data_IF_356990758377
#
_entry.id   IF_356990758377
#
_cell.length_a   1.000
_cell.length_b   1.000
_cell.length_c   1.000
_cell.angle_alpha   90.00
_cell.angle_beta   90.00
_cell.angle_gamma   90.00
#
_symmetry.space_group_name_H-M   'P 1'
#
loop_
_entity.id
_entity.type
_entity.pdbx_description
1 polymer ?
#
# COMPACT_ATOMS: atom_id res chain seq x y z
N UNK A 1 12.79 -23.93 26.49
CA UNK A 1 11.77 -23.19 25.87
C UNK A 1 10.76 -24.39 25.86
N UNK A 2 9.23 -24.65 26.18
CA UNK A 2 8.55 -25.95 25.87
C UNK A 2 8.17 -25.90 24.52
N UNK A 3 8.04 -27.10 24.10
CA UNK A 3 7.86 -27.57 22.98
C UNK A 3 6.62 -27.33 22.24
N UNK A 4 5.49 -27.17 23.03
CA UNK A 4 3.98 -26.18 22.97
C UNK A 4 4.38 -25.23 22.01
N UNK A 5 4.92 -23.99 22.52
CA UNK A 5 5.59 -23.31 22.04
C UNK A 5 5.98 -22.47 20.77
N UNK A 6 7.05 -23.80 19.78
CA UNK A 6 7.35 -24.06 19.57
C UNK A 6 6.01 -24.48 18.16
N UNK A 7 5.27 -25.78 18.56
CA UNK A 7 4.40 -25.87 17.68
C UNK A 7 3.01 -24.82 17.28
N UNK A 8 2.82 -23.88 18.82
CA UNK A 8 1.50 -22.69 18.42
C UNK A 8 2.41 -21.48 17.36
N UNK A 9 3.87 -21.87 17.30
CA UNK A 9 4.24 -20.24 16.96
C UNK A 9 4.65 -20.98 14.90
N UNK A 10 4.41 -22.40 15.11
CA UNK A 10 4.54 -22.80 13.49
C UNK A 10 3.02 -23.17 13.04
N UNK A 11 2.04 -23.26 14.11
CA UNK A 11 0.78 -22.84 13.30
C UNK A 11 -0.02 -21.96 12.95
N UNK A 12 1.11 -20.88 13.78
CA UNK A 12 0.60 -18.88 13.80
C UNK A 12 1.24 -18.46 12.07
N UNK A 13 2.05 -19.43 12.06
CA UNK A 13 3.07 -19.38 10.73
C UNK A 13 2.63 -19.89 9.09
N UNK A 14 1.94 -20.82 9.84
CA UNK A 14 0.97 -21.93 8.76
C UNK A 14 -0.72 -21.12 8.62
N UNK A 15 -1.07 -20.24 9.97
CA UNK A 15 -2.17 -19.56 9.73
C UNK A 15 -1.88 -18.51 8.40
N UNK A 16 -2.62 -18.68 7.86
CA UNK A 16 -2.63 -17.64 6.08
C UNK A 16 -2.92 -16.43 6.59
N UNK A 17 -2.37 -15.49 6.79
CA UNK A 17 -2.45 -14.10 7.51
C UNK A 17 -4.03 -13.70 6.88
N UNK A 18 -4.85 -13.34 7.51
CA UNK A 18 -6.21 -13.61 6.68
C UNK A 18 -6.30 -12.77 5.53
N UNK A 19 -7.12 -13.12 4.44
CA UNK A 19 -6.56 -12.31 3.61
C UNK A 19 -7.27 -11.01 3.34
N UNK A 20 -8.62 -10.74 4.52
CA UNK A 20 -8.58 -9.28 5.11
C UNK A 20 -7.67 -8.80 5.48
N UNK A 21 -6.77 -9.56 6.18
CA UNK A 21 -5.70 -8.63 6.74
C UNK A 21 -4.88 -7.92 5.45
N UNK A 22 -4.41 -8.42 4.39
CA UNK A 22 -3.81 -7.75 3.12
C UNK A 22 -4.72 -6.85 2.60
N UNK A 23 -6.02 -7.14 2.61
CA UNK A 23 -6.40 -6.47 1.87
C UNK A 23 -6.69 -5.01 2.60
N UNK A 24 -7.01 -4.78 3.78
CA UNK A 24 -7.61 -3.54 5.10
C UNK A 24 -5.60 -3.04 4.63
N UNK A 25 -4.45 -3.89 4.88
CA UNK A 25 -3.17 -3.28 4.92
C UNK A 25 -3.20 -2.54 3.27
N UNK A 26 -3.58 -3.03 2.24
CA UNK A 26 -3.47 -2.85 0.58
C UNK A 26 -4.03 -0.95 0.72
N UNK A 27 -5.51 -1.62 0.86
CA UNK A 27 -6.16 -0.02 1.39
C UNK A 27 -5.41 1.18 2.48
N UNK A 28 -4.97 0.87 3.51
CA UNK A 28 -4.18 1.48 4.08
C UNK A 28 -3.07 2.13 3.38
N UNK A 29 -2.51 1.58 2.35
CA UNK A 29 -0.67 2.24 1.59
C UNK A 29 -1.84 2.82 0.75
N UNK A 30 -2.35 2.33 0.31
CA UNK A 30 -2.94 3.12 -1.08
C UNK A 30 -3.39 4.55 -0.07
N UNK A 31 -4.17 4.69 0.89
CA UNK A 31 -4.79 5.59 1.17
C UNK A 31 -3.65 6.60 1.89
N UNK A 32 -2.25 6.28 2.09
CA UNK A 32 -1.06 7.19 2.76
C UNK A 32 -0.34 6.90 1.25
N UNK A 33 -0.27 6.50 0.30
CA UNK A 33 0.04 7.19 -1.13
C UNK A 33 -0.55 8.03 -1.78
N UNK A 34 -1.72 8.05 -1.48
CA UNK A 34 -2.53 9.32 -1.91
C UNK A 34 -2.29 10.69 -1.51
N UNK A 35 -2.49 10.52 -0.09
CA UNK A 35 -1.65 11.51 1.13
C UNK A 35 -0.74 12.36 1.11
N UNK A 36 0.34 11.11 0.79
CA UNK A 36 1.74 11.59 0.30
C UNK A 36 2.07 12.33 -1.10
N UNK A 37 1.39 11.76 -2.06
CA UNK A 37 1.06 12.41 -3.22
C UNK A 37 0.41 14.40 -3.25
N UNK A 38 -0.80 14.62 -2.34
CA UNK A 38 -1.17 15.86 -1.97
C UNK A 38 0.18 16.39 -1.42
N UNK A 39 0.77 15.97 -0.32
CA UNK A 39 1.46 16.72 0.26
C UNK A 39 2.78 17.10 -0.89
N UNK A 40 3.16 16.56 -1.99
CA UNK A 40 4.22 16.84 -2.50
C UNK A 40 3.81 17.80 -3.39
N UNK A 41 2.46 17.52 -4.01
CA UNK A 41 1.62 18.84 -4.91
C UNK A 41 1.61 19.89 -4.42
N UNK A 42 0.81 20.22 -3.19
CA UNK A 42 1.08 21.22 -2.21
C UNK A 42 2.61 21.89 -2.36
N UNK A 43 3.68 21.05 -2.03
CA UNK A 43 4.85 21.26 -1.21
C UNK A 43 5.57 21.97 -3.49
N UNK A 44 5.06 21.20 -4.30
CA UNK A 44 5.28 21.46 -5.71
C UNK A 44 4.77 23.41 -5.86
N UNK A 45 3.93 23.55 -5.85
CA UNK A 45 2.98 24.59 -6.00
C UNK A 45 3.96 25.93 -5.18
N UNK A 46 4.40 25.80 -3.86
CA UNK A 46 5.24 26.68 -3.17
C UNK A 46 6.72 26.20 -3.66
N UNK A 47 7.63 25.34 -4.15
CA UNK A 47 8.72 25.51 -4.29
C UNK A 47 9.09 25.94 -5.58
N UNK A 48 9.99 27.55 -5.67
CA UNK A 48 10.65 27.84 -6.91
C UNK A 48 11.97 27.28 -7.04
N UNK A 49 12.55 26.94 -8.62
CA UNK A 49 13.72 27.01 -9.34
C UNK A 49 13.19 25.67 -10.02
N UNK A 50 13.80 25.48 -11.40
CA UNK A 50 13.23 24.75 -11.89
C UNK A 50 13.72 22.98 -11.50
N UNK A 51 14.83 22.96 -11.09
CA UNK A 51 15.58 21.38 -10.83
C UNK A 51 14.51 21.21 -9.68
N UNK A 52 14.13 21.83 -8.65
CA UNK A 52 13.81 21.48 -7.22
C UNK A 52 12.46 20.58 -7.68
N UNK A 53 11.60 21.84 -8.83
CA UNK A 53 10.04 21.51 -9.27
C UNK A 53 10.65 20.19 -10.08
N UNK A 54 11.28 19.94 -10.98
CA UNK A 54 11.15 18.56 -11.87
C UNK A 54 11.38 17.51 -10.65
N UNK A 55 12.57 17.34 -9.73
CA UNK A 55 12.64 16.13 -9.18
C UNK A 55 11.28 16.40 -8.05
N UNK A 56 10.45 17.22 -7.78
CA UNK A 56 8.95 16.77 -7.17
C UNK A 56 8.19 16.63 -8.24
N UNK A 57 7.99 16.51 -9.18
CA UNK A 57 7.20 16.48 -10.75
C UNK A 57 7.10 14.66 -11.03
N UNK A 58 8.76 14.68 -10.71
CA UNK A 58 9.36 13.05 -11.01
C UNK A 58 8.67 12.38 -10.06
N UNK A 59 8.85 12.53 -8.37
CA UNK A 59 8.52 11.84 -7.18
C UNK A 59 6.91 11.63 -7.45
N UNK A 60 5.85 12.66 -7.67
CA UNK A 60 4.18 12.89 -7.57
C UNK A 60 4.11 12.04 -8.78
N UNK A 61 4.56 11.59 -9.66
CA UNK A 61 4.48 10.84 -11.01
C UNK A 61 4.55 9.16 -10.39
N UNK A 62 5.72 9.01 -9.83
CA UNK A 62 6.16 7.87 -9.28
C UNK A 62 4.68 6.83 -8.28
N UNK A 63 4.83 8.23 -7.23
CA UNK A 63 3.58 7.79 -6.84
C UNK A 63 2.23 7.44 -7.12
N UNK A 64 1.76 8.35 -8.33
CA UNK A 64 0.70 8.35 -9.08
C UNK A 64 0.49 6.89 -9.54
N UNK A 65 1.55 6.76 -10.40
CA UNK A 65 1.39 5.18 -11.10
C UNK A 65 1.52 3.88 -9.80
N UNK A 66 2.32 4.20 -8.93
CA UNK A 66 2.28 3.00 -7.89
C UNK A 66 1.05 3.20 -7.25
N UNK A 67 -0.03 4.25 -7.06
CA UNK A 67 -1.00 4.48 -5.88
C UNK A 67 -2.08 3.64 -6.91
N UNK A 68 -2.12 3.78 -8.40
CA UNK A 68 -3.15 3.40 -9.83
C UNK A 68 -2.76 1.62 -9.70
N UNK A 69 -1.55 1.48 -9.55
CA UNK A 69 -1.19 0.21 -9.60
C UNK A 69 -1.78 -0.92 -8.43
N UNK A 70 -1.93 -0.26 -7.45
CA UNK A 70 -2.37 -0.56 -5.97
C UNK A 70 -3.91 -0.82 -5.78
N UNK A 71 -5.01 0.61 -6.62
CA UNK A 71 -6.31 0.70 -6.61
C UNK A 71 -6.71 -0.88 -7.90
N UNK A 72 -5.80 -1.08 -8.74
CA UNK A 72 -6.02 -1.89 -9.69
C UNK A 72 -5.74 -3.33 -8.65
N UNK A 73 -4.85 -3.88 -8.00
CA UNK A 73 -4.84 -5.17 -7.21
C UNK A 73 -5.53 -5.27 -6.08
N UNK A 74 -6.12 -3.82 -5.75
CA UNK A 74 -6.99 -3.62 -4.31
C UNK A 74 -8.37 -4.29 -5.20
N UNK A 75 -9.13 -3.71 -6.27
CA UNK A 75 -10.26 -4.61 -7.15
C UNK A 75 -10.19 -6.17 -7.13
N UNK A 76 -9.31 -6.22 -7.82
CA UNK A 76 -8.81 -7.49 -8.32
C UNK A 76 -8.98 -8.80 -7.03
N UNK A 77 -8.25 -8.48 -5.78
CA UNK A 77 -8.50 -8.57 -4.69
C UNK A 77 -9.69 -9.18 -4.02
N UNK A 78 -10.69 -7.63 -4.07
CA UNK A 78 -11.74 -7.49 -3.28
C UNK A 78 -12.96 -8.45 -4.79
N UNK A 79 -12.66 -8.38 -5.91
CA UNK A 79 -13.65 -9.69 -6.69
C UNK A 79 -13.41 -10.92 -6.46
N UNK A 80 -12.13 -11.51 -6.35
CA UNK A 80 -11.66 -12.40 -5.99
C UNK A 80 -12.58 -13.26 -4.77
N UNK A 81 -12.67 -12.59 -3.75
CA UNK A 81 -12.81 -12.49 -2.00
C UNK A 81 -14.92 -12.67 -2.39
N UNK A 82 -15.31 -11.70 -3.55
CA UNK A 82 -16.97 -12.29 -3.62
C UNK A 82 -17.26 -13.15 -4.46
N UNK A 83 -16.01 -13.68 -5.02
CA UNK A 83 -16.17 -15.04 -6.34
C UNK A 83 -16.37 -15.96 -5.23
N UNK A 84 -15.35 -16.14 -4.21
CA UNK A 84 -14.82 -16.67 -3.20
C UNK A 84 -15.73 -17.15 -1.86
N UNK A 85 -17.01 -16.23 -2.03
CA UNK A 85 -17.79 -16.49 -0.59
C UNK A 85 -19.00 -16.47 -0.93
#
# INVERSE_FOLDING_TARGET
MKTEKLIHRIQKLLQRAPEETKLKKLHKTIKALRNKQKDLEQKLKRTQGKHARQRLQQKIDVLYVQRRKGIEVYRQLKAERREAA
#
